data_IF_635323633673
#
_entry.id   IF_635323633673
#
_cell.length_a   1.000
_cell.length_b   1.000
_cell.length_c   1.000
_cell.angle_alpha   90.00
_cell.angle_beta   90.00
_cell.angle_gamma   90.00
#
_symmetry.space_group_name_H-M   'P 1'
#
loop_
_entity.id
_entity.type
_entity.pdbx_description
1 polymer ?
#
# COMPACT_ATOMS: atom_id res chain seq x y z
N UNK A 1 -48.94 -42.17 -44.62
CA UNK A 1 -50.21 -41.37 -43.69
C UNK A 1 -49.65 -39.69 -43.20
N UNK A 2 -51.13 -39.01 -43.26
CA UNK A 2 -50.94 -37.58 -43.02
C UNK A 2 -50.28 -37.01 -41.48
N UNK A 3 -49.69 -36.00 -41.12
CA UNK A 3 -49.91 -34.61 -41.09
C UNK A 3 -49.19 -34.19 -41.48
N UNK A 4 -49.38 -32.91 -42.18
CA UNK A 4 -48.68 -32.23 -42.48
C UNK A 4 -49.52 -30.50 -40.87
N UNK A 5 -48.85 -29.52 -41.01
CA UNK A 5 -49.52 -28.35 -40.38
C UNK A 5 -48.93 -27.55 -39.59
N UNK A 6 -47.96 -26.18 -40.35
CA UNK A 6 -48.10 -25.00 -40.10
C UNK A 6 -46.66 -24.85 -38.80
N UNK A 7 -45.98 -23.55 -38.60
CA UNK A 7 -46.04 -22.23 -39.61
C UNK A 7 -44.42 -21.82 -39.32
N UNK A 8 -44.45 -21.16 -40.39
CA UNK A 8 -43.40 -20.06 -41.33
C UNK A 8 -43.30 -18.83 -39.87
N UNK A 9 -42.27 -18.29 -39.01
CA UNK A 9 -41.54 -17.75 -40.26
C UNK A 9 -40.26 -16.72 -39.23
N UNK A 10 -39.00 -16.24 -39.91
CA UNK A 10 -38.31 -15.42 -39.38
C UNK A 10 -37.37 -15.55 -38.26
N UNK A 11 -36.14 -16.37 -38.36
CA UNK A 11 -35.50 -15.68 -37.30
C UNK A 11 -33.80 -15.73 -38.20
N UNK A 12 -33.95 -14.42 -38.96
CA UNK A 12 -32.41 -14.56 -39.55
C UNK A 12 -31.42 -13.94 -39.03
N UNK A 13 -30.42 -14.58 -39.74
CA UNK A 13 -28.93 -13.91 -39.62
C UNK A 13 -28.07 -14.70 -38.28
N UNK A 14 -27.68 -15.83 -38.46
CA UNK A 14 -26.21 -15.80 -38.16
C UNK A 14 -24.96 -14.87 -38.92
N UNK A 15 -24.32 -14.31 -37.87
CA UNK A 15 -23.16 -13.65 -37.87
C UNK A 15 -22.60 -14.47 -36.88
N UNK A 16 -20.98 -14.25 -37.69
CA UNK A 16 -20.15 -14.33 -37.22
C UNK A 16 -19.37 -13.76 -36.36
N UNK A 17 -18.56 -13.53 -35.14
CA UNK A 17 -17.74 -12.71 -34.80
C UNK A 17 -17.19 -13.43 -33.28
N UNK A 18 -15.52 -13.96 -33.72
CA UNK A 18 -14.86 -14.04 -32.33
C UNK A 18 -14.57 -12.95 -31.76
N UNK A 19 -15.01 -12.80 -30.41
CA UNK A 19 -14.22 -11.68 -29.48
C UNK A 19 -13.04 -12.30 -28.75
N UNK A 20 -12.15 -12.15 -28.93
CA UNK A 20 -11.16 -12.63 -27.61
C UNK A 20 -11.38 -11.90 -26.47
N UNK A 21 -11.87 -12.94 -25.50
CA UNK A 21 -11.89 -11.78 -24.30
C UNK A 21 -10.80 -11.95 -23.71
N UNK A 22 -9.97 -10.88 -23.53
CA UNK A 22 -8.29 -10.96 -22.75
C UNK A 22 -8.73 -10.79 -21.65
N UNK A 23 -8.13 -11.41 -20.67
CA UNK A 23 -7.88 -11.02 -19.35
C UNK A 23 -8.53 -10.54 -18.21
N UNK A 24 -9.49 -11.00 -17.56
CA UNK A 24 -10.17 -10.63 -16.60
C UNK A 24 -8.77 -10.68 -15.38
N UNK A 25 -8.39 -9.48 -14.72
CA UNK A 25 -7.69 -9.31 -13.82
C UNK A 25 -8.75 -10.07 -12.51
N UNK A 26 -8.09 -11.28 -12.30
CA UNK A 26 -8.32 -12.06 -10.84
C UNK A 26 -7.96 -10.91 -9.67
N UNK A 27 -8.57 -10.39 -9.11
CA UNK A 27 -8.71 -9.47 -8.30
C UNK A 27 -9.24 -11.08 -7.00
N UNK A 28 -8.05 -11.16 -6.05
CA UNK A 28 -8.82 -12.24 -5.44
C UNK A 28 -9.53 -11.18 -3.89
N UNK A 29 -10.39 -11.05 -4.38
CA UNK A 29 -10.97 -10.16 -2.95
C UNK A 29 -11.83 -11.51 -2.23
N UNK A 30 -10.98 -11.64 -1.41
CA UNK A 30 -11.61 -12.90 -0.14
C UNK A 30 -11.89 -11.74 0.73
N UNK A 31 -13.42 -11.59 0.50
CA UNK A 31 -14.45 -10.92 1.44
C UNK A 31 -14.50 -11.58 2.65
N UNK A 32 -13.64 -11.64 3.33
CA UNK A 32 -14.12 -12.08 4.82
C UNK A 32 -14.54 -10.82 5.97
N UNK A 33 -15.79 -10.77 5.60
CA UNK A 33 -16.97 -10.46 6.29
C UNK A 33 -16.45 -10.92 8.29
N UNK A 34 -16.21 -10.11 9.04
CA UNK A 34 -16.00 -10.90 10.26
C UNK A 34 -15.12 -9.23 11.51
N UNK A 35 -16.04 -8.72 12.05
CA UNK A 35 -15.73 -7.78 13.28
C UNK A 35 -14.77 -6.56 12.77
N UNK A 36 -15.73 -5.80 12.51
CA UNK A 36 -16.14 -4.07 12.58
C UNK A 36 -15.29 -3.84 13.87
N UNK A 37 -13.92 -3.86 14.13
CA UNK A 37 -12.97 -3.40 15.01
C UNK A 37 -13.38 -1.60 14.07
N UNK A 38 -13.74 -0.46 14.50
CA UNK A 38 -13.90 0.86 13.43
C UNK A 38 -12.41 1.22 12.82
N UNK A 39 -11.94 0.52 11.92
CA UNK A 39 -10.18 1.33 11.79
C UNK A 39 -10.30 1.84 11.55
N UNK A 40 -9.60 2.83 12.62
CA UNK A 40 -9.11 4.03 11.98
C UNK A 40 -8.62 4.56 10.71
N UNK A 41 -8.26 3.15 9.79
CA UNK A 41 -7.28 3.99 8.65
C UNK A 41 -7.96 3.28 7.64
N UNK A 42 -8.37 4.00 6.47
CA UNK A 42 -9.30 3.16 5.15
C UNK A 42 -8.39 2.82 4.63
N UNK A 43 -8.16 1.33 4.64
CA UNK A 43 -7.52 0.17 3.65
C UNK A 43 -6.03 0.54 3.93
N UNK A 44 -4.99 1.06 4.63
CA UNK A 44 -3.89 1.27 4.30
C UNK A 44 -3.10 0.06 3.52
N UNK A 45 -1.96 1.04 2.67
CA UNK A 45 -1.23 0.42 1.62
C UNK A 45 0.12 -0.18 1.98
N UNK A 46 0.78 -1.35 2.13
CA UNK A 46 2.30 -1.51 2.11
C UNK A 46 2.60 -2.39 0.73
N UNK A 47 3.88 -1.24 0.72
CA UNK A 47 4.70 -2.14 -0.65
C UNK A 47 5.82 -3.14 -0.34
N UNK A 48 5.32 -4.10 -0.19
CA UNK A 48 6.68 -5.62 0.04
C UNK A 48 7.40 -5.87 -1.40
N UNK A 49 8.75 -5.77 -1.51
CA UNK A 49 9.50 -6.30 -2.39
C UNK A 49 10.62 -6.87 -1.87
N UNK A 50 11.74 -7.55 -2.56
CA UNK A 50 13.25 -7.60 -2.54
C UNK A 50 13.61 -6.48 -2.88
N UNK A 51 14.84 -6.57 -2.34
CA UNK A 51 15.54 -5.71 -2.40
C UNK A 51 16.28 -5.18 -4.58
N UNK A 52 16.07 -3.60 -4.34
CA UNK A 52 16.59 -3.28 -6.36
C UNK A 52 15.49 -4.05 -6.84
N UNK A 53 14.16 -4.00 -6.15
CA UNK A 53 13.13 -4.29 -7.33
C UNK A 53 12.42 -3.10 -7.88
N UNK A 54 12.90 -1.52 -7.60
CA UNK A 54 12.34 -0.34 -8.25
C UNK A 54 11.48 0.27 -7.45
N UNK A 55 11.28 -0.60 -5.89
CA UNK A 55 9.87 0.06 -5.21
C UNK A 55 9.94 1.65 -5.02
N UNK A 56 11.07 1.88 -4.62
CA UNK A 56 11.55 3.52 -4.62
C UNK A 56 10.54 4.41 -5.43
N UNK A 57 11.06 4.00 -7.38
CA UNK A 57 10.03 5.16 -7.84
C UNK A 57 8.49 4.76 -7.79
N UNK A 58 8.60 3.62 -7.58
CA UNK A 58 6.60 2.90 -7.32
C UNK A 58 6.23 3.36 -6.06
N UNK A 59 6.86 3.90 -5.08
CA UNK A 59 6.57 4.20 -4.06
C UNK A 59 6.41 5.32 -3.85
N UNK A 60 7.35 6.37 -4.68
CA UNK A 60 6.89 7.75 -5.22
C UNK A 60 5.99 8.32 -5.88
N UNK A 61 5.70 7.59 -6.72
CA UNK A 61 4.73 7.72 -8.04
C UNK A 61 3.16 7.67 -6.78
N UNK A 62 3.02 6.60 -6.14
CA UNK A 62 2.03 6.43 -5.01
C UNK A 62 1.73 7.42 -4.24
N UNK A 63 3.15 8.18 -3.70
CA UNK A 63 3.38 9.32 -2.55
C UNK A 63 2.44 10.27 -3.00
N UNK A 64 2.69 10.80 -4.72
CA UNK A 64 1.83 11.98 -5.15
C UNK A 64 0.35 11.86 -5.47
N UNK A 65 -0.11 10.69 -4.87
CA UNK A 65 -1.99 10.57 -5.06
C UNK A 65 -2.38 11.53 -3.82
N UNK A 66 -3.56 12.29 -4.35
CA UNK A 66 -4.29 13.17 -3.62
C UNK A 66 -4.26 12.40 -2.23
N UNK A 67 -4.81 11.45 -2.12
CA UNK A 67 -5.61 10.57 -1.29
C UNK A 67 -4.81 9.78 0.10
N UNK A 68 -3.26 9.99 -0.67
CA UNK A 68 -2.16 9.23 0.37
C UNK A 68 -1.45 9.83 0.59
N UNK A 69 -1.25 9.15 2.28
CA UNK A 69 -0.23 9.84 2.99
C UNK A 69 1.34 8.69 3.24
N UNK A 70 2.08 9.17 3.65
CA UNK A 70 3.24 8.42 4.13
C UNK A 70 4.12 9.08 5.14
N UNK A 71 5.00 8.15 5.54
CA UNK A 71 5.72 8.60 6.20
C UNK A 71 7.43 9.11 5.24
N UNK A 72 7.68 10.66 5.60
CA UNK A 72 8.70 11.10 5.15
C UNK A 72 9.83 11.53 5.51
N UNK A 73 11.17 11.84 5.10
CA UNK A 73 12.33 11.32 5.62
C UNK A 73 12.36 12.71 6.86
N UNK A 74 11.67 13.23 7.06
CA UNK A 74 11.58 14.30 8.51
C UNK A 74 11.08 13.59 9.34
N UNK A 75 9.89 12.37 8.82
CA UNK A 75 9.81 11.71 10.59
C UNK A 75 10.66 10.46 10.59
N UNK A 76 11.88 10.08 9.89
CA UNK A 76 13.09 9.45 10.03
C UNK A 76 14.03 10.15 10.87
N UNK A 77 14.04 10.87 10.58
CA UNK A 77 15.09 11.75 11.10
C UNK A 77 15.07 12.36 12.48
N UNK A 78 13.23 12.84 12.44
CA UNK A 78 12.62 13.25 13.66
C UNK A 78 11.38 12.57 14.52
N UNK A 79 11.40 10.88 14.57
CA UNK A 79 10.14 10.43 15.28
C UNK A 79 9.37 10.92 16.15
N UNK A 80 10.26 11.56 17.36
CA UNK A 80 9.40 12.09 18.09
C UNK A 80 8.99 13.78 17.66
N UNK A 81 8.69 13.86 16.25
CA UNK A 81 8.06 15.09 15.98
C UNK A 81 6.85 15.05 14.63
N UNK A 82 5.48 14.23 15.12
CA UNK A 82 4.94 14.39 14.25
C UNK A 82 4.63 15.74 13.18
N UNK A 83 4.62 16.85 14.49
CA UNK A 83 4.21 17.95 13.39
C UNK A 83 5.00 18.03 12.34
N UNK A 84 6.11 17.81 11.96
CA UNK A 84 7.00 17.72 10.93
C UNK A 84 6.43 17.23 9.54
N UNK A 85 5.06 16.26 9.87
CA UNK A 85 4.72 15.63 8.68
C UNK A 85 3.83 16.83 7.85
N UNK A 86 3.54 18.10 8.05
CA UNK A 86 2.64 19.08 7.39
C UNK A 86 3.64 19.23 6.09
N UNK A 87 5.03 19.60 6.35
CA UNK A 87 6.19 19.70 5.00
C UNK A 87 5.73 18.36 4.12
N UNK A 88 5.29 17.68 4.30
CA UNK A 88 5.37 16.61 3.09
C UNK A 88 4.06 17.08 2.30
N UNK A 89 3.38 18.22 2.62
CA UNK A 89 2.14 18.67 1.86
C UNK A 89 2.96 19.24 0.68
N UNK A 90 3.82 20.06 0.50
CA UNK A 90 5.07 20.13 -0.58
C UNK A 90 5.89 19.14 -1.19
N UNK A 91 5.73 17.99 -1.07
CA UNK A 91 6.06 16.63 -2.21
C UNK A 91 5.28 16.37 -3.46
N UNK A 92 4.06 16.84 -3.51
CA UNK A 92 3.23 17.00 -4.72
C UNK A 92 3.37 17.75 -5.87
N UNK A 93 3.91 19.54 -4.83
CA UNK A 93 4.29 20.54 -5.69
C UNK A 93 5.71 20.30 -6.25
N UNK A 94 5.35 20.86 -8.05
CA UNK A 94 6.60 20.43 -9.01
C UNK A 94 7.43 22.26 -8.64
N UNK A 95 8.29 21.47 -7.83
CA UNK A 95 9.27 22.45 -7.43
C UNK A 95 10.93 22.22 -8.18
N UNK A 96 11.84 23.11 -8.13
CA UNK A 96 13.49 22.69 -8.89
C UNK A 96 14.10 21.52 -8.18
N UNK A 97 14.68 20.96 -8.69
CA UNK A 97 14.95 19.50 -8.56
C UNK A 97 15.75 19.73 -7.35
N UNK A 98 16.97 20.69 -7.06
CA UNK A 98 17.85 21.19 -6.57
C UNK A 98 16.98 20.67 -5.17
N UNK A 99 15.97 21.67 -4.88
CA UNK A 99 14.86 21.69 -3.80
C UNK A 99 14.90 20.53 -3.15
N UNK A 100 14.18 19.28 -4.14
CA UNK A 100 13.67 17.88 -4.13
C UNK A 100 14.77 17.29 -3.84
N UNK A 101 16.04 17.21 -3.85
CA UNK A 101 17.34 16.65 -3.96
C UNK A 101 18.02 16.61 -2.62
N UNK A 102 17.67 18.32 -2.17
CA UNK A 102 18.33 18.00 -0.58
C UNK A 102 18.01 16.76 0.56
N UNK A 103 18.66 16.70 1.52
CA UNK A 103 18.43 15.58 2.16
C UNK A 103 17.54 15.81 3.49
N UNK A 104 16.77 17.19 3.58
CA UNK A 104 15.51 17.41 4.61
C UNK A 104 14.38 17.73 3.79
N UNK A 105 14.80 17.47 2.22
CA UNK A 105 13.31 17.36 1.85
C UNK A 105 12.67 16.24 2.44
N UNK A 106 11.06 16.19 2.45
CA UNK A 106 10.14 15.64 3.24
C UNK A 106 9.97 14.28 1.55
N UNK A 107 10.62 13.43 1.40
CA UNK A 107 10.58 12.43 0.86
C UNK A 107 9.94 11.09 1.06
N UNK A 108 9.44 10.27 0.84
CA UNK A 108 8.53 9.38 0.74
C UNK A 108 9.81 8.89 0.62
N UNK A 109 9.75 8.00 2.42
CA UNK A 109 11.04 6.18 2.46
C UNK A 109 10.83 5.87 3.17
N UNK A 110 10.96 4.38 3.88
CA UNK A 110 10.86 3.82 4.19
C UNK A 110 11.51 4.29 5.92
N UNK A 111 10.90 4.41 6.99
CA UNK A 111 11.69 5.08 7.77
C UNK A 111 11.70 4.44 9.35
N UNK A 112 12.69 3.37 9.13
CA UNK A 112 13.16 2.36 10.00
C UNK A 112 13.40 3.11 11.72
N UNK A 113 13.97 4.45 11.58
CA UNK A 113 14.09 5.06 12.58
C UNK A 113 12.88 4.72 13.52
N UNK A 114 11.79 5.80 12.99
CA UNK A 114 10.23 6.16 13.59
C UNK A 114 10.09 4.52 13.70
N UNK A 115 9.87 3.56 13.20
CA UNK A 115 9.62 2.49 13.11
C UNK A 115 10.55 2.03 14.80
N UNK A 116 11.57 1.75 14.75
CA UNK A 116 12.59 1.56 15.79
C UNK A 116 11.43 1.96 17.09
N UNK A 117 10.88 3.77 17.14
CA UNK A 117 10.64 3.46 18.17
C UNK A 117 9.41 3.45 18.79
N UNK A 118 8.29 2.64 18.02
CA UNK A 118 7.19 2.37 18.35
C UNK A 118 7.27 0.66 18.44
N UNK A 119 8.27 -0.03 17.21
CA UNK A 119 8.54 -1.51 16.96
C UNK A 119 10.11 -1.88 17.53
N UNK A 120 10.40 -1.94 18.54
CA UNK A 120 11.63 -2.20 18.49
C UNK A 120 12.39 -3.88 17.93
N UNK A 121 12.98 -3.32 17.69
CA UNK A 121 13.65 -4.93 17.14
C UNK A 121 12.92 -5.23 15.29
N UNK A 122 12.44 -3.73 15.14
CA UNK A 122 12.01 -3.87 13.51
C UNK A 122 13.09 -4.58 12.78
N UNK A 123 14.24 -3.80 12.99
CA UNK A 123 15.70 -3.82 11.83
C UNK A 123 15.99 -4.81 12.04
N UNK A 124 16.03 -5.66 13.16
CA UNK A 124 16.85 -7.29 13.12
C UNK A 124 16.48 -7.89 11.54
N UNK A 125 17.30 -8.92 11.05
CA UNK A 125 17.73 -9.58 10.31
C UNK A 125 18.34 -11.20 10.54
N UNK A 126 18.40 -11.52 12.33
CA UNK A 126 18.28 -13.07 12.80
C UNK A 126 17.46 -13.87 12.38
N UNK A 127 15.63 -13.72 12.71
CA UNK A 127 15.09 -14.42 11.90
C UNK A 127 13.78 -13.70 11.33
N UNK A 128 12.73 -14.57 10.76
CA UNK A 128 11.84 -13.39 10.24
C UNK A 128 10.61 -13.15 11.44
N UNK A 129 10.03 -11.84 11.23
CA UNK A 129 9.02 -11.00 12.50
C UNK A 129 7.68 -11.41 12.10
N UNK A 130 7.45 -11.92 13.50
CA UNK A 130 5.71 -12.80 13.18
C UNK A 130 4.80 -11.41 13.92
N UNK A 131 3.73 -12.11 13.46
CA UNK A 131 2.56 -11.10 14.21
C UNK A 131 2.75 -11.04 16.23
N UNK A 132 3.20 -12.09 16.77
CA UNK A 132 3.46 -12.22 18.17
C UNK A 132 4.87 -11.22 18.45
N UNK A 133 5.56 -11.09 17.74
CA UNK A 133 6.56 -10.26 17.77
C UNK A 133 6.21 -8.51 17.98
N UNK A 134 5.13 -8.67 17.78
CA UNK A 134 4.33 -7.03 17.85
C UNK A 134 4.47 -6.83 19.01
N UNK A 135 4.56 -5.62 19.45
CA UNK A 135 4.34 -5.49 21.59
C UNK A 135 3.49 -4.83 21.24
N UNK A 136 2.08 -4.92 22.33
CA UNK A 136 0.56 -4.86 22.02
C UNK A 136 0.42 -3.56 22.64
N UNK A 137 1.54 -2.98 23.53
CA UNK A 137 1.15 -2.01 24.18
C UNK A 137 1.37 -0.70 23.33
N UNK A 138 2.24 -1.47 22.32
CA UNK A 138 3.00 0.16 21.10
C UNK A 138 2.06 0.05 20.06
N UNK A 139 1.07 -0.68 19.96
CA UNK A 139 0.07 -0.55 18.63
C UNK A 139 -0.19 0.42 18.78
N UNK A 140 -1.90 0.93 20.07
CA UNK A 140 -2.10 2.00 19.74
C UNK A 140 -1.61 3.29 19.74
N UNK A 141 -0.39 3.58 20.41
CA UNK A 141 0.61 4.98 20.35
C UNK A 141 1.08 5.21 18.71
N UNK A 142 1.49 4.04 18.26
CA UNK A 142 1.96 4.21 16.52
C UNK A 142 0.67 4.36 15.75
N UNK A 143 -0.21 4.18 16.06
CA UNK A 143 -1.78 4.16 15.41
C UNK A 143 -1.91 5.59 15.31
N UNK A 144 -2.05 6.09 16.79
CA UNK A 144 -2.48 7.62 16.92
C UNK A 144 -1.44 8.50 16.02
N UNK A 145 -0.44 8.26 16.49
CA UNK A 145 0.71 9.05 15.79
C UNK A 145 0.83 8.92 13.95
N UNK A 146 0.45 7.32 13.44
CA UNK A 146 0.17 7.91 12.01
C UNK A 146 -0.91 8.52 11.64
N UNK A 147 -1.96 8.32 12.35
CA UNK A 147 -3.38 8.99 12.29
C UNK A 147 -2.81 10.72 12.23
N UNK A 148 -2.15 11.08 13.59
CA UNK A 148 -1.61 12.92 13.27
C UNK A 148 -0.95 12.56 12.28
N UNK A 149 -0.23 12.03 11.91
CA UNK A 149 0.98 12.29 10.53
C UNK A 149 -0.03 12.39 9.31
N UNK A 150 -1.25 11.97 9.36
CA UNK A 150 -2.02 11.69 8.49
C UNK A 150 -3.10 12.78 7.94
N UNK A 151 -3.21 13.36 9.24
CA UNK A 151 -4.25 15.00 9.76
C UNK A 151 -3.16 15.76 8.84
N UNK A 152 -1.91 16.07 9.77
CA UNK A 152 -1.38 17.07 9.14
C UNK A 152 -1.00 17.15 7.86
N UNK A 153 -0.77 15.88 6.69
CA UNK A 153 -0.45 16.17 5.48
C UNK A 153 -2.15 16.50 4.84
N UNK A 154 -3.25 16.41 5.67
CA UNK A 154 -4.21 16.28 4.80
C UNK A 154 -4.66 14.82 3.72
N UNK A 155 -4.19 13.95 4.54
CA UNK A 155 -4.35 12.21 3.57
C UNK A 155 -5.55 11.60 4.32
N UNK A 156 -5.87 10.75 3.96
CA UNK A 156 -6.92 9.63 3.73
C UNK A 156 -6.25 8.14 4.34
N UNK A 157 -5.66 7.89 3.27
CA UNK A 157 -4.92 6.46 3.01
C UNK A 157 -3.48 6.47 3.66
N UNK A 158 -2.85 5.52 4.81
CA UNK A 158 -1.79 5.53 4.52
C UNK A 158 -1.18 4.48 3.77
N UNK A 159 0.07 4.95 3.32
CA UNK A 159 0.92 4.32 2.38
C UNK A 159 2.41 4.00 3.19
N UNK A 160 2.96 2.85 3.07
CA UNK A 160 3.97 2.56 3.36
C UNK A 160 5.06 1.31 2.74
N UNK A 161 6.37 1.52 2.59
CA UNK A 161 7.23 0.36 2.18
C UNK A 161 7.58 -0.18 3.11
N UNK A 162 8.17 -1.29 3.24
CA UNK A 162 9.19 -2.09 3.47
C UNK A 162 9.98 -2.88 2.72
N UNK A 163 11.27 -3.09 2.74
CA UNK A 163 12.02 -3.98 1.56
C UNK A 163 12.59 -5.12 2.81
N UNK A 164 13.28 -6.01 2.14
CA UNK A 164 14.21 -7.00 2.83
C UNK A 164 12.92 -8.37 3.25
N UNK A 165 13.32 -8.84 4.51
CA UNK A 165 12.11 -9.71 4.78
C UNK A 165 10.44 -9.27 4.41
N UNK A 166 9.88 -10.16 4.71
CA UNK A 166 8.25 -10.17 4.67
C UNK A 166 7.89 -10.39 5.70
N UNK A 167 7.28 -9.12 6.21
CA UNK A 167 6.94 -8.49 7.65
C UNK A 167 5.21 -8.26 7.31
N UNK A 168 4.47 -8.68 6.07
CA UNK A 168 2.95 -8.11 5.82
C UNK A 168 2.00 -8.56 7.30
N UNK A 169 2.34 -10.03 8.06
CA UNK A 169 1.78 -10.40 8.94
C UNK A 169 1.89 -9.83 9.96
N UNK A 170 3.03 -8.92 10.14
CA UNK A 170 3.86 -8.42 11.60
C UNK A 170 3.01 -6.91 11.33
N UNK A 171 3.08 -6.56 10.05
CA UNK A 171 2.10 -5.32 9.89
C UNK A 171 0.61 -4.91 9.58
N UNK A 172 -0.09 -6.48 9.35
CA UNK A 172 -1.39 -6.43 9.45
C UNK A 172 -1.99 -6.71 10.66
N UNK A 173 -1.29 -7.17 11.85
CA UNK A 173 -1.61 -7.04 13.23
C UNK A 173 -1.42 -5.58 14.01
N UNK A 174 -0.62 -4.79 12.92
CA UNK A 174 -0.46 -3.39 13.27
C UNK A 174 -1.53 -2.60 13.11
N UNK A 175 -1.88 -2.99 11.71
CA UNK A 175 -2.96 -2.74 10.85
C UNK A 175 -3.99 -2.97 9.98
N UNK A 176 -5.34 -3.36 10.74
CA UNK A 176 -6.18 -4.38 10.17
C UNK A 176 -6.45 -3.88 9.07
N UNK A 177 -6.97 -4.71 8.08
CA UNK A 177 -7.44 -4.85 6.76
C UNK A 177 -6.61 -3.87 5.59
N UNK A 178 -4.97 -4.17 6.13
CA UNK A 178 -4.02 -3.45 5.34
C UNK A 178 -4.04 -3.97 3.60
N UNK A 179 -3.82 -3.45 2.53
CA UNK A 179 -3.66 -4.11 1.07
C UNK A 179 -2.33 -3.86 1.01
N UNK A 180 -1.59 -5.41 0.39
CA UNK A 180 -0.42 -5.60 0.33
C UNK A 180 0.09 -5.36 -1.39
N UNK A 181 0.97 -4.40 -2.04
CA UNK A 181 1.19 -4.72 -3.22
C UNK A 181 2.26 -5.08 -3.16
N UNK A 182 2.71 -6.47 -4.37
CA UNK A 182 4.11 -7.32 -3.87
C UNK A 182 4.52 -6.69 -5.46
N UNK A 183 5.88 -5.94 -5.29
CA UNK A 183 7.12 -5.92 -6.50
C UNK A 183 7.21 -7.13 -6.99
N UNK A 184 6.81 -7.94 -7.89
CA UNK A 184 8.03 -9.00 -8.29
C UNK A 184 9.08 -8.75 -9.35
N UNK A 185 10.33 -8.93 -9.49
CA UNK A 185 11.47 -8.60 -10.05
C UNK A 185 12.05 -10.55 -9.97
N UNK A 186 12.84 -10.16 -11.21
CA UNK A 186 13.06 -12.03 -10.81
C UNK A 186 14.42 -11.59 -10.47
N UNK A 187 15.12 -12.82 -9.59
CA UNK A 187 16.44 -12.30 -8.37
C UNK A 187 17.35 -12.39 -9.87
N UNK A 188 17.32 -12.78 -11.02
CA UNK A 188 18.22 -12.49 -12.28
C UNK A 188 18.71 -10.92 -12.45
N UNK A 189 18.00 -10.60 -12.18
CA UNK A 189 17.82 -9.08 -12.80
C UNK A 189 18.30 -8.45 -12.01
N UNK A 190 18.82 -8.57 -10.75
CA UNK A 190 19.08 -7.18 -9.44
C UNK A 190 20.20 -7.04 -9.28
#
# INVERSE_FOLDING_TARGET
MCRIGSCATTCRKCCTRKSLRIGRFFIHERILSGNSQMTTFDRPLMITCTGRSGSTVFYRILARHRDVGFLSTLNQQFPRQPWLAIFSRLYPMQMFDRIREHRLFPKPISPYNFWQQYLPGITRHDRPLFPEDVPAESIEPLRQTVVKILKLQGKKRFLMKVTGWARMAYFERVFPGMRFIYLKRLPRDV
#
